data_IF_091942866416
#
_entry.id   IF_091942866416
#
_cell.length_a   1.000
_cell.length_b   1.000
_cell.length_c   1.000
_cell.angle_alpha   90.00
_cell.angle_beta   90.00
_cell.angle_gamma   90.00
#
_symmetry.space_group_name_H-M   'P 1'
#
loop_
_entity.id
_entity.type
_entity.pdbx_description
1 polymer ?
#
# COMPACT_ATOMS: atom_id res chain seq x y z
N UNK A 1 8.98 6.29 21.69
CA UNK A 1 10.03 5.74 20.21
C UNK A 1 10.24 7.04 19.27
N UNK A 2 11.16 7.15 18.46
CA UNK A 2 11.24 8.11 17.53
C UNK A 2 10.35 7.65 16.31
N UNK A 3 10.31 8.49 15.64
CA UNK A 3 9.32 8.91 14.50
C UNK A 3 9.74 7.89 13.46
N UNK A 4 11.18 7.64 12.92
CA UNK A 4 11.49 6.80 11.96
C UNK A 4 11.19 5.53 12.35
N UNK A 5 11.10 4.85 14.04
CA UNK A 5 11.05 3.84 14.20
C UNK A 5 9.37 3.26 13.93
N UNK A 6 8.47 4.42 14.15
CA UNK A 6 6.77 4.33 14.00
C UNK A 6 6.84 4.14 12.73
N UNK A 7 7.56 5.11 11.69
CA UNK A 7 7.45 4.23 9.68
C UNK A 7 7.72 3.70 9.76
N UNK A 8 9.29 2.73 10.03
CA UNK A 8 9.56 1.41 9.69
C UNK A 8 8.40 0.40 10.27
N UNK A 9 7.91 0.16 11.40
CA UNK A 9 7.10 -0.63 11.88
C UNK A 9 6.03 -0.73 11.72
N UNK A 10 4.91 0.38 10.75
CA UNK A 10 3.92 0.92 9.86
C UNK A 10 4.17 0.01 8.66
N UNK A 11 5.46 0.43 8.20
CA UNK A 11 5.80 -0.25 6.83
C UNK A 11 5.88 -1.86 6.61
N UNK A 12 6.17 -2.25 7.73
CA UNK A 12 6.34 -3.35 7.65
C UNK A 12 5.68 -4.33 7.96
N UNK A 13 4.30 -3.79 8.71
CA UNK A 13 3.39 -4.58 9.18
C UNK A 13 2.22 -4.58 7.71
N UNK A 14 2.19 -2.91 7.76
CA UNK A 14 1.34 -2.86 6.37
C UNK A 14 1.41 -3.30 4.78
N UNK A 15 2.50 -3.66 4.83
CA UNK A 15 3.04 -4.19 3.45
C UNK A 15 3.13 -5.82 3.73
N UNK A 16 3.13 -6.35 5.29
CA UNK A 16 2.23 -7.60 5.40
C UNK A 16 0.78 -8.25 5.02
N UNK A 17 0.17 -6.74 5.34
CA UNK A 17 -1.42 -6.47 5.23
C UNK A 17 -1.75 -6.61 3.68
N UNK A 18 -0.95 -5.54 2.99
CA UNK A 18 -1.54 -5.66 1.68
C UNK A 18 -0.99 -6.90 0.73
N UNK A 19 -0.01 -7.80 1.47
CA UNK A 19 0.34 -8.71 0.12
C UNK A 19 -0.67 -10.18 0.43
N UNK A 20 -1.64 -10.13 2.05
CA UNK A 20 -2.68 -11.07 1.56
C UNK A 20 -4.24 -10.37 1.18
N UNK A 21 -3.88 -9.47 0.26
CA UNK A 21 -4.89 -8.89 -0.26
C UNK A 21 -5.57 -8.94 -1.95
N UNK A 22 -4.02 -10.00 -2.28
CA UNK A 22 -3.43 -9.82 -3.62
C UNK A 22 -4.71 -11.63 -4.31
N UNK A 23 -5.68 -10.84 -4.78
CA UNK A 23 -6.86 -11.87 -5.43
C UNK A 23 -5.88 -13.28 -6.09
N UNK A 24 -6.79 -14.12 -6.07
CA UNK A 24 -6.64 -15.34 -6.81
C UNK A 24 -6.94 -14.78 -8.49
N UNK A 25 -5.72 -15.05 -8.98
CA UNK A 25 -5.70 -14.99 -10.58
C UNK A 25 -5.07 -15.81 -11.49
N UNK A 26 -5.05 -15.59 -12.61
CA UNK A 26 -3.38 -16.16 -13.62
C UNK A 26 -2.31 -16.02 -13.02
N UNK A 27 -1.38 -17.12 -13.55
CA UNK A 27 -0.31 -16.59 -12.81
C UNK A 27 0.65 -15.72 -12.97
N UNK A 28 0.54 -14.87 -14.61
CA UNK A 28 0.78 -13.80 -15.09
C UNK A 28 0.79 -12.84 -14.28
N UNK A 29 -0.96 -12.55 -14.04
CA UNK A 29 -1.95 -11.34 -13.70
C UNK A 29 -1.54 -11.47 -11.69
N UNK A 30 -1.00 -12.11 -11.63
CA UNK A 30 -0.88 -12.49 -10.02
C UNK A 30 0.84 -12.25 -9.51
N UNK A 31 1.63 -12.52 -10.53
CA UNK A 31 2.75 -12.01 -10.25
C UNK A 31 3.44 -10.59 -10.32
N UNK A 32 2.27 -10.04 -11.57
CA UNK A 32 2.25 -8.90 -12.07
C UNK A 32 1.90 -8.04 -10.86
N UNK A 33 0.60 -8.10 -10.19
CA UNK A 33 -0.10 -7.33 -9.06
C UNK A 33 0.93 -7.35 -8.12
N UNK A 34 1.14 -8.28 -7.71
CA UNK A 34 2.57 -8.83 -6.59
C UNK A 34 3.71 -7.84 -6.91
N UNK A 35 4.41 -7.30 -8.23
CA UNK A 35 5.71 -6.79 -8.67
C UNK A 35 5.08 -5.46 -8.52
N UNK A 36 4.00 -4.64 -8.62
CA UNK A 36 3.26 -3.53 -8.82
C UNK A 36 3.23 -3.12 -7.30
N UNK A 37 2.66 -3.96 -6.47
CA UNK A 37 2.57 -3.64 -5.21
C UNK A 37 3.99 -4.32 -4.39
N UNK A 38 4.95 -4.88 -4.47
CA UNK A 38 5.78 -5.39 -3.62
C UNK A 38 7.43 -4.06 -3.83
N UNK A 39 7.46 -3.45 -4.60
CA UNK A 39 8.08 -2.74 -5.15
C UNK A 39 9.07 -1.35 -3.87
N UNK A 40 8.74 -1.97 -2.73
CA UNK A 40 9.60 -1.09 -2.08
C UNK A 40 9.34 0.50 -1.67
N UNK A 41 8.28 0.86 -1.95
CA UNK A 41 7.40 2.24 -1.83
C UNK A 41 7.67 2.40 -0.60
N UNK A 42 7.80 4.07 -0.27
CA UNK A 42 7.35 4.57 1.15
C UNK A 42 6.43 4.77 1.77
N UNK A 43 5.14 4.52 1.35
CA UNK A 43 3.87 4.15 1.69
C UNK A 43 3.72 5.24 1.99
N UNK A 44 3.77 6.59 1.63
CA UNK A 44 3.49 7.93 2.40
C UNK A 44 2.04 7.80 2.07
N UNK A 45 1.20 8.15 1.26
CA UNK A 45 -0.14 7.87 1.40
C UNK A 45 -1.27 7.34 2.61
N UNK A 46 -0.44 5.75 2.32
CA UNK A 46 -1.05 5.40 3.63
C UNK A 46 -0.92 5.73 5.20
N UNK A 47 0.28 6.10 5.35
CA UNK A 47 1.53 6.44 6.40
C UNK A 47 0.23 7.75 7.20
N UNK A 48 0.37 8.65 6.18
CA UNK A 48 -0.52 9.69 6.46
C UNK A 48 -2.31 9.37 6.93
N UNK A 49 -2.47 8.88 6.09
CA UNK A 49 -3.98 7.91 6.90
C UNK A 49 -3.98 7.39 7.76
N UNK A 50 -3.21 6.68 7.97
CA UNK A 50 -2.86 6.32 9.54
C UNK A 50 -2.82 6.83 10.77
N UNK A 51 -1.85 8.27 10.56
CA UNK A 51 -1.51 9.41 11.62
C UNK A 51 -3.24 9.91 11.76
N UNK A 52 -3.68 10.57 10.65
CA UNK A 52 -4.51 11.06 10.76
C UNK A 52 -6.12 10.20 10.92
N UNK A 53 -6.30 9.07 10.68
CA UNK A 53 -7.02 8.17 11.07
C UNK A 53 -7.12 7.95 13.23
N UNK A 54 -5.87 7.80 13.37
CA UNK A 54 -5.64 7.75 14.44
C UNK A 54 -6.30 8.37 15.47
N UNK A 55 -5.57 9.67 14.90
CA UNK A 55 -6.13 11.10 15.79
C UNK A 55 -7.84 11.11 15.55
N UNK A 56 -8.59 10.66 14.59
CA UNK A 56 -9.88 10.71 14.79
C UNK A 56 -10.46 9.38 15.35
N UNK A 57 -9.68 8.22 15.84
CA UNK A 57 -10.30 6.97 17.08
C UNK A 57 -10.33 6.33 16.39
N UNK A 58 -10.29 6.00 14.72
CA UNK A 58 -10.17 4.94 13.38
C UNK A 58 -9.80 3.98 14.24
N UNK A 59 -10.55 2.25 13.65
CA UNK A 59 -9.89 1.40 13.99
C UNK A 59 -8.96 1.12 13.09
N UNK A 60 -7.51 0.16 13.64
CA UNK A 60 -6.68 -0.11 12.90
C UNK A 60 -6.97 -0.79 11.24
N UNK A 61 -7.92 -2.14 11.96
CA UNK A 61 -8.41 -2.56 10.72
C UNK A 61 -8.77 -2.03 9.68
N UNK A 62 -10.02 -1.11 10.21
CA UNK A 62 -10.34 0.43 9.11
C UNK A 62 -9.50 1.29 8.43
N UNK A 63 -8.69 1.63 9.11
CA UNK A 63 -7.20 2.11 8.39
C UNK A 63 -6.45 1.37 7.78
N UNK A 64 -6.28 -0.38 7.48
CA UNK A 64 -5.27 -0.93 6.92
C UNK A 64 -6.21 -0.93 5.15
N UNK A 65 -7.88 -1.30 5.83
CA UNK A 65 -8.09 -1.21 4.23
C UNK A 65 -8.17 0.01 3.38
N UNK A 66 -8.34 1.00 4.30
CA UNK A 66 -8.54 2.74 3.44
C UNK A 66 -6.77 3.00 3.05
N UNK A 67 -6.04 2.67 3.70
CA UNK A 67 -4.23 2.67 3.71
C UNK A 67 -4.71 1.58 2.11
N UNK A 68 -4.66 0.81 2.05
CA UNK A 68 -4.51 -0.42 1.11
C UNK A 68 -5.78 -0.02 -0.25
N UNK A 69 -6.15 0.62 -0.23
CA UNK A 69 -7.23 1.32 -1.24
C UNK A 69 -6.77 2.35 -1.82
N UNK A 70 -6.11 3.28 -1.07
CA UNK A 70 -5.29 4.48 -1.51
C UNK A 70 -3.78 4.09 -1.99
N UNK A 71 -3.26 3.14 -1.79
CA UNK A 71 -2.08 2.69 -1.85
C UNK A 71 -1.78 1.27 -3.12
N UNK A 72 -3.16 1.23 -4.06
CA UNK A 72 -3.67 0.05 -4.35
C UNK A 72 -3.49 0.75 -5.87
N UNK A 73 -4.54 2.28 -5.74
CA UNK A 73 -5.17 3.02 -6.71
C UNK A 73 -4.04 3.67 -7.45
N UNK A 74 -2.75 4.50 -6.31
CA UNK A 74 -1.69 4.71 -6.80
C UNK A 74 -0.86 3.65 -7.37
N UNK A 75 -0.40 2.39 -7.34
CA UNK A 75 0.30 1.15 -7.61
C UNK A 75 -0.51 1.08 -9.34
N UNK A 76 -1.61 1.19 -8.98
CA UNK A 76 -2.36 1.26 -10.28
C UNK A 76 -2.08 2.30 -11.68
N UNK A 77 -2.12 3.44 -10.97
CA UNK A 77 -1.50 4.92 -11.75
C UNK A 77 0.01 4.74 -12.18
N UNK A 78 0.77 4.59 -11.82
CA UNK A 78 1.95 4.10 -11.97
C UNK A 78 2.54 2.93 -13.07
N UNK A 79 1.55 1.68 -12.99
CA UNK A 79 2.02 0.51 -14.13
C UNK A 79 1.37 1.28 -15.27
N UNK A 80 -0.12 2.61 -15.13
CA UNK A 80 -0.36 3.03 -16.45
C UNK A 80 0.64 4.04 -16.96
N UNK A 81 0.97 4.47 -15.96
CA UNK A 81 1.97 5.91 -15.89
C UNK A 81 3.05 5.30 -17.47
N UNK A 82 3.70 4.24 -16.51
CA UNK A 82 5.40 3.58 -17.01
C UNK A 82 4.70 2.77 -18.59
N UNK A 83 3.19 2.82 -19.19
CA UNK A 83 3.48 2.02 -20.57
C UNK A 83 3.93 3.00 -21.83
N UNK A 84 4.45 2.58 -22.37
CA UNK A 84 5.27 3.13 -24.22
C UNK A 84 4.41 4.37 -24.18
N UNK A 85 2.78 4.53 -24.20
CA UNK A 85 2.31 5.08 -24.81
C UNK A 85 1.72 6.25 -23.50
N UNK A 86 2.01 6.20 -22.53
CA UNK A 86 1.70 7.14 -21.30
C UNK A 86 2.92 7.46 -21.35
N UNK A 87 3.65 8.74 -20.68
CA UNK A 87 4.90 9.69 -20.94
C UNK A 87 5.86 9.83 -22.07
#
# INVERSE_FOLDING_TARGET
>A
MNQNKKFLTFKSEFNKFLSLQIPDSNEICHKAIKYAISNGGKRIRAYLLFILGKHFGISKNNLNILGASVELIHAYSLVHDDLPCMD
#
